data_IF_238073364029
#
_entry.id   IF_238073364029
#
_cell.length_a   1.000
_cell.length_b   1.000
_cell.length_c   1.000
_cell.angle_alpha   90.00
_cell.angle_beta   90.00
_cell.angle_gamma   90.00
#
_symmetry.space_group_name_H-M   'P 1'
#
loop_
_entity.id
_entity.type
_entity.pdbx_description
1 polymer ?
#
# COMPACT_ATOMS: atom_id res chain seq x y z
N UNK A 1 -31.30 -46.56 11.55
CA UNK A 1 -31.51 -46.05 12.45
C UNK A 1 -29.36 -46.16 12.51
N UNK A 2 -28.57 -44.68 12.37
CA UNK A 2 -29.09 -43.49 11.90
C UNK A 2 -27.40 -43.08 11.32
N UNK A 3 -28.05 -42.29 10.43
CA UNK A 3 -26.97 -41.23 10.00
C UNK A 3 -25.74 -40.66 11.24
N UNK A 4 -24.52 -40.49 10.48
CA UNK A 4 -23.81 -39.66 11.00
C UNK A 4 -22.93 -39.15 9.76
N UNK A 5 -23.36 -37.86 8.70
CA UNK A 5 -22.83 -37.74 7.27
C UNK A 5 -21.78 -36.78 7.90
N UNK A 6 -20.36 -36.55 7.12
CA UNK A 6 -19.32 -36.06 7.35
C UNK A 6 -19.29 -34.40 6.61
N UNK A 7 -20.80 -34.18 7.20
CA UNK A 7 -21.04 -32.85 6.84
C UNK A 7 -22.07 -32.18 8.18
N UNK A 8 -21.04 -32.18 9.05
CA UNK A 8 -21.44 -31.10 10.52
C UNK A 8 -20.59 -30.97 11.59
N UNK A 9 -19.30 -30.31 10.32
CA UNK A 9 -18.39 -29.11 11.25
C UNK A 9 -19.50 -28.54 11.79
N UNK A 10 -20.04 -28.32 13.32
CA UNK A 10 -20.56 -27.10 13.92
C UNK A 10 -20.40 -25.92 12.87
N UNK A 11 -21.79 -25.17 12.16
CA UNK A 11 -21.57 -23.53 11.96
C UNK A 11 -20.58 -23.24 13.04
N UNK A 12 -19.21 -23.07 12.59
CA UNK A 12 -18.00 -22.54 13.27
C UNK A 12 -18.77 -20.97 14.09
N UNK A 13 -19.04 -21.17 15.69
CA UNK A 13 -19.92 -20.09 16.21
C UNK A 13 -19.16 -18.58 15.57
N UNK A 14 -19.97 -17.97 14.93
CA UNK A 14 -20.30 -16.63 14.43
C UNK A 14 -19.19 -16.06 15.57
N UNK A 15 -17.38 -15.72 15.71
CA UNK A 15 -16.92 -15.60 16.72
C UNK A 15 -17.67 -14.49 17.11
N UNK A 16 -17.28 -14.40 18.32
CA UNK A 16 -18.52 -13.46 19.40
C UNK A 16 -17.85 -12.18 18.43
N UNK A 17 -18.90 -10.94 18.27
CA UNK A 17 -18.23 -10.48 17.58
C UNK A 17 -17.67 -8.72 18.53
N UNK A 18 -16.10 -8.63 18.12
CA UNK A 18 -15.79 -7.65 19.22
C UNK A 18 -15.95 -6.43 18.87
N UNK A 19 -16.71 -5.93 20.12
CA UNK A 19 -17.31 -4.70 20.21
C UNK A 19 -16.52 -4.04 20.94
N UNK A 20 -15.98 -3.15 20.68
CA UNK A 20 -15.21 -2.28 21.60
C UNK A 20 -16.07 -1.40 22.24
N UNK A 21 -16.97 -1.62 23.72
CA UNK A 21 -17.48 -1.02 24.53
C UNK A 21 -16.67 -0.20 25.64
N UNK A 22 -17.25 0.55 26.28
CA UNK A 22 -16.34 1.38 27.46
C UNK A 22 -15.41 0.40 28.10
N UNK A 23 -16.14 -1.09 28.56
CA UNK A 23 -15.28 -1.50 29.81
C UNK A 23 -14.11 -1.88 29.01
N UNK A 24 -14.29 -2.66 27.74
CA UNK A 24 -13.13 -3.16 26.83
C UNK A 24 -12.16 -2.19 26.65
N UNK A 25 -12.54 -1.00 26.03
CA UNK A 25 -11.62 0.28 26.78
C UNK A 25 -10.80 0.61 27.63
N UNK A 26 -11.32 0.58 28.99
CA UNK A 26 -10.81 0.80 29.96
C UNK A 26 -10.00 -0.43 30.71
N UNK A 27 -10.36 -1.71 29.83
CA UNK A 27 -9.64 -2.72 29.78
C UNK A 27 -8.11 -2.49 29.12
N UNK A 28 -8.36 -2.13 28.14
CA UNK A 28 -7.32 -1.76 26.80
C UNK A 28 -6.04 -0.37 27.70
N UNK A 29 -7.07 0.44 27.82
CA UNK A 29 -6.28 1.10 28.74
C UNK A 29 -5.13 1.31 30.07
N UNK A 30 -6.04 0.55 30.84
CA UNK A 30 -5.35 -0.45 32.12
C UNK A 30 -4.21 -1.42 31.83
N UNK A 31 -4.46 -1.91 31.06
CA UNK A 31 -3.03 -2.53 30.43
C UNK A 31 -2.02 -1.83 29.44
N UNK A 32 -2.42 -0.82 28.98
CA UNK A 32 -1.54 -0.19 28.56
C UNK A 32 -1.09 1.03 30.00
N UNK A 33 -1.75 1.62 30.33
CA UNK A 33 -1.02 2.48 31.70
C UNK A 33 0.11 1.76 32.12
N UNK A 34 -0.48 0.07 32.59
CA UNK A 34 0.46 -0.77 33.46
C UNK A 34 2.04 -1.17 32.53
N UNK A 35 2.09 -1.00 31.17
CA UNK A 35 3.25 -1.34 30.33
C UNK A 35 4.29 -0.34 30.61
N UNK A 36 5.62 -0.50 30.92
CA UNK A 36 6.76 -0.41 31.28
C UNK A 36 7.22 0.66 30.57
N UNK A 37 6.73 0.54 28.99
CA UNK A 37 7.14 1.11 27.89
C UNK A 37 6.35 1.31 27.05
N UNK A 38 6.11 2.76 26.49
CA UNK A 38 4.88 3.11 25.76
C UNK A 38 5.31 3.49 24.35
N UNK A 39 4.24 3.01 23.12
CA UNK A 39 4.82 3.48 22.53
C UNK A 39 3.81 4.79 21.17
N UNK A 40 3.70 5.30 20.49
CA UNK A 40 2.97 5.98 19.23
C UNK A 40 3.31 5.72 18.13
N UNK A 41 2.45 5.10 17.50
CA UNK A 41 2.59 5.18 15.97
C UNK A 41 2.51 6.18 15.72
N UNK A 42 3.30 7.44 15.01
CA UNK A 42 2.94 7.97 14.59
C UNK A 42 3.02 8.57 13.04
N UNK A 43 1.73 8.43 12.66
CA UNK A 43 1.58 8.50 10.97
C UNK A 43 1.31 10.40 10.26
N UNK A 44 1.23 11.02 11.06
CA UNK A 44 2.10 12.44 10.52
C UNK A 44 0.33 12.89 10.47
N UNK A 45 -0.60 12.62 10.69
CA UNK A 45 -1.71 12.77 9.84
C UNK A 45 -2.51 13.83 11.20
N UNK A 46 -3.63 14.09 11.36
CA UNK A 46 -4.47 14.71 11.90
C UNK A 46 -4.83 14.10 13.77
N UNK A 47 -4.91 12.94 13.17
CA UNK A 47 -5.47 11.78 14.47
C UNK A 47 -4.19 11.28 15.20
N UNK A 48 -3.04 10.89 14.66
CA UNK A 48 -1.54 10.61 15.19
C UNK A 48 -1.44 11.68 15.86
N UNK A 49 -0.97 13.10 15.17
CA UNK A 49 -1.14 14.27 15.80
C UNK A 49 -1.75 14.75 17.26
N UNK A 50 -2.85 15.01 17.30
CA UNK A 50 -3.81 14.88 18.51
C UNK A 50 -3.67 14.17 19.87
N UNK A 51 -3.00 13.00 19.49
CA UNK A 51 -2.59 12.60 20.62
C UNK A 51 -1.53 12.24 20.94
N UNK A 52 -0.58 13.27 19.97
CA UNK A 52 0.54 13.69 20.67
C UNK A 52 0.41 14.54 21.73
N UNK A 53 -0.48 16.03 20.85
CA UNK A 53 -0.53 16.73 21.33
C UNK A 53 -1.15 16.86 22.61
N UNK A 54 -1.85 15.75 23.06
CA UNK A 54 -2.99 15.74 24.36
C UNK A 54 -1.57 15.06 24.91
N UNK A 55 -0.80 13.77 24.77
CA UNK A 55 0.40 13.37 25.85
C UNK A 55 1.57 14.25 26.18
N UNK A 56 1.61 15.05 25.44
CA UNK A 56 2.64 16.52 25.57
C UNK A 56 2.08 17.46 26.83
N UNK A 57 0.81 17.44 26.42
CA UNK A 57 -0.45 18.75 27.25
C UNK A 57 -0.97 17.71 28.93
N UNK A 58 -1.40 16.83 28.93
CA UNK A 58 -0.95 15.68 30.33
C UNK A 58 -1.07 14.30 30.18
N UNK A 59 0.13 14.26 30.08
CA UNK A 59 0.57 12.91 30.34
C UNK A 59 0.56 11.84 30.81
N UNK A 60 -0.23 12.19 32.23
CA UNK A 60 -0.78 11.49 33.49
C UNK A 60 -1.93 10.94 33.17
N UNK A 61 -3.03 11.62 32.60
CA UNK A 61 -4.23 11.22 32.01
C UNK A 61 -4.24 10.28 31.03
N UNK A 62 -3.08 10.51 30.51
CA UNK A 62 -3.31 9.49 29.23
C UNK A 62 -2.34 7.83 29.72
N UNK A 63 -1.75 7.93 31.06
CA UNK A 63 -1.44 6.61 31.55
C UNK A 63 0.50 6.73 31.32
N UNK A 64 0.91 8.09 31.13
CA UNK A 64 2.54 8.50 30.97
C UNK A 64 2.97 8.74 32.02
N UNK A 65 4.17 8.57 31.94
CA UNK A 65 5.31 9.30 33.20
C UNK A 65 4.96 10.84 33.23
N UNK A 66 5.19 11.69 33.90
CA UNK A 66 5.10 13.11 33.34
C UNK A 66 6.09 13.82 32.84
N UNK A 67 7.14 13.19 32.64
CA UNK A 67 8.37 13.29 32.19
C UNK A 67 8.47 12.94 30.56
N UNK A 68 7.23 12.13 30.53
CA UNK A 68 7.78 10.93 29.13
C UNK A 68 8.63 10.72 28.97
N UNK A 69 9.42 9.96 30.30
CA UNK A 69 10.84 9.34 29.81
C UNK A 69 9.83 7.89 29.35
N UNK A 70 9.08 7.73 29.53
CA UNK A 70 8.35 6.39 29.11
C UNK A 70 7.69 5.66 27.62
N UNK A 71 7.95 6.98 27.06
CA UNK A 71 7.03 7.14 25.89
C UNK A 71 8.09 7.08 24.85
N UNK A 72 8.11 6.73 23.81
CA UNK A 72 8.62 6.50 22.31
C UNK A 72 7.46 6.97 21.36
N UNK A 73 8.06 7.78 20.42
CA UNK A 73 6.54 8.11 19.77
C UNK A 73 7.88 7.58 18.20
N UNK A 74 6.72 6.97 17.28
CA UNK A 74 7.63 5.79 16.37
C UNK A 74 7.31 6.02 14.57
N UNK A 75 7.59 6.24 14.28
CA UNK A 75 7.27 6.74 12.90
C UNK A 75 7.73 6.07 11.53
N UNK A 76 6.80 5.31 10.26
CA UNK A 76 7.50 4.48 9.90
C UNK A 76 7.80 5.64 8.49
N UNK A 77 8.74 5.65 7.63
CA UNK A 77 9.31 6.27 6.83
C UNK A 77 8.98 5.82 5.11
N UNK A 78 8.02 5.88 5.00
CA UNK A 78 7.48 5.09 3.44
C UNK A 78 7.96 5.75 2.46
N UNK A 79 8.34 7.24 2.28
CA UNK A 79 9.11 7.88 0.86
C UNK A 79 8.65 8.70 0.01
N UNK A 80 7.31 8.54 0.26
CA UNK A 80 6.35 9.73 -0.97
C UNK A 80 5.22 10.29 -0.19
N UNK A 81 5.16 10.90 1.07
CA UNK A 81 5.12 11.82 2.06
C UNK A 81 4.84 13.46 0.86
N UNK A 82 3.86 14.14 0.98
CA UNK A 82 3.47 15.28 0.35
C UNK A 82 4.63 16.14 1.08
N UNK A 83 5.34 16.89 0.87
CA UNK A 83 6.47 17.79 1.21
C UNK A 83 5.58 19.02 2.46
N UNK A 84 4.43 19.36 1.95
CA UNK A 84 3.53 20.02 3.35
C UNK A 84 3.55 19.26 4.28
N UNK A 85 3.66 17.95 3.97
CA UNK A 85 3.14 17.02 5.61
C UNK A 85 4.34 17.19 6.29
N UNK A 86 5.38 16.93 5.93
CA UNK A 86 7.03 17.30 6.12
C UNK A 86 7.01 18.73 7.00
N UNK A 87 7.07 19.26 6.51
CA UNK A 87 7.33 20.95 6.93
C UNK A 87 6.46 21.17 8.08
N UNK A 88 5.05 20.71 8.11
CA UNK A 88 4.14 21.30 8.89
C UNK A 88 4.31 20.04 10.53
N UNK A 89 4.73 19.04 10.25
CA UNK A 89 5.19 18.33 11.77
C UNK A 89 6.94 19.13 12.25
N UNK A 90 7.50 19.53 10.59
CA UNK A 90 9.20 19.58 11.23
C UNK A 90 8.65 21.23 12.57
N UNK A 91 7.83 21.85 11.67
CA UNK A 91 7.41 23.24 12.23
C UNK A 91 6.36 23.26 13.54
N UNK A 92 5.65 22.50 13.71
CA UNK A 92 5.22 22.63 14.85
C UNK A 92 5.05 21.52 15.88
N UNK A 93 5.67 19.89 15.91
CA UNK A 93 5.40 18.85 16.51
C UNK A 93 7.01 18.55 16.46
N UNK A 94 8.14 18.70 15.92
CA UNK A 94 8.99 18.23 16.09
C UNK A 94 9.94 19.33 17.48
N UNK A 95 9.52 20.34 17.39
CA UNK A 95 9.69 20.83 18.37
C UNK A 95 9.46 21.14 19.29
N UNK A 96 7.95 20.55 20.03
CA UNK A 96 7.10 20.34 21.12
C UNK A 96 7.81 19.28 21.79
N UNK A 97 8.28 17.89 20.79
CA UNK A 97 8.89 17.13 21.45
C UNK A 97 10.47 16.74 21.27
N UNK A 98 10.60 17.70 21.50
CA UNK A 98 12.50 18.35 21.10
C UNK A 98 12.27 19.04 23.20
N UNK A 99 11.30 19.88 23.15
CA UNK A 99 11.13 20.15 24.39
C UNK A 99 10.58 19.56 25.27
N UNK A 100 10.16 18.77 25.39
CA UNK A 100 10.11 17.59 26.62
C UNK A 100 10.77 16.55 26.13
N UNK A 101 11.79 16.34 25.44
CA UNK A 101 12.66 15.32 25.20
C UNK A 101 12.27 13.97 25.29
N UNK A 102 10.71 13.54 24.70
CA UNK A 102 10.78 12.72 24.09
C UNK A 102 10.86 11.65 22.70
N UNK A 103 11.27 10.53 22.92
CA UNK A 103 11.80 9.91 22.38
C UNK A 103 11.68 9.64 20.86
N UNK A 104 11.93 9.85 20.17
CA UNK A 104 11.31 10.38 18.88
C UNK A 104 12.03 8.86 18.09
N UNK A 105 11.53 7.83 17.17
CA UNK A 105 12.49 7.27 16.38
C UNK A 105 11.87 6.95 15.10
N UNK A 106 12.77 6.83 13.97
CA UNK A 106 11.93 6.74 12.55
C UNK A 106 12.53 5.68 11.96
N UNK A 107 11.94 4.61 11.63
CA UNK A 107 11.82 3.54 10.89
C UNK A 107 11.85 3.55 9.71
N UNK A 108 12.68 2.91 8.86
CA UNK A 108 12.34 2.13 7.19
C UNK A 108 12.11 0.98 6.58
N UNK A 109 11.55 0.39 6.02
CA UNK A 109 11.97 -0.93 5.32
C UNK A 109 13.67 -0.89 4.76
N UNK A 110 13.62 -1.78 4.72
CA UNK A 110 15.66 -2.09 4.50
C UNK A 110 15.67 -2.28 2.91
N UNK A 111 14.67 -3.33 2.11
CA UNK A 111 14.90 -4.11 1.00
C UNK A 111 13.59 -4.49 0.26
N UNK A 112 13.87 -4.71 -0.44
CA UNK A 112 12.73 -5.91 -1.45
C UNK A 112 12.07 -6.59 -1.09
N UNK A 113 12.98 -7.58 -0.18
CA UNK A 113 12.53 -8.84 0.57
C UNK A 113 12.32 -8.48 1.72
N UNK A 114 10.92 -9.21 2.64
CA UNK A 114 10.93 -8.72 4.33
C UNK A 114 11.59 -9.42 4.92
N UNK A 115 12.51 -10.23 4.17
CA UNK A 115 13.56 -10.88 4.94
C UNK A 115 15.22 -10.15 5.41
N UNK A 116 14.92 -8.69 4.72
CA UNK A 116 15.83 -7.86 5.16
C UNK A 116 15.54 -6.96 6.19
N UNK A 117 14.85 -7.21 6.67
CA UNK A 117 14.37 -6.66 7.76
C UNK A 117 13.84 -5.12 7.43
N UNK A 118 13.89 -4.23 8.65
CA UNK A 118 13.69 -2.58 9.10
C UNK A 118 15.75 -2.11 9.08
N UNK A 119 14.97 -0.51 9.04
CA UNK A 119 16.48 0.32 9.31
C UNK A 119 16.00 1.15 10.02
N UNK A 120 17.20 1.56 11.28
CA UNK A 120 16.55 2.71 11.92
C UNK A 120 17.75 3.89 11.20
N UNK A 121 16.65 5.01 11.19
CA UNK A 121 17.05 6.38 9.87
C UNK A 121 17.18 7.57 11.46
N UNK A 122 16.80 7.19 12.26
CA UNK A 122 16.89 8.21 13.10
C UNK A 122 16.18 7.66 14.83
N UNK A 123 17.45 7.98 16.05
CA UNK A 123 16.78 8.25 17.33
C UNK A 123 17.33 9.01 18.31
N UNK A 124 16.23 9.83 18.38
CA UNK A 124 16.42 11.26 18.83
C UNK A 124 15.64 10.90 20.08
N UNK A 125 16.20 11.84 21.28
CA UNK A 125 14.73 13.07 22.14
C UNK A 125 15.56 14.45 21.66
N UNK A 126 16.13 14.53 20.26
CA UNK A 126 16.20 16.27 20.00
C UNK A 126 15.97 16.12 18.28
N UNK A 127 15.22 15.61 17.97
CA UNK A 127 14.38 15.62 16.30
C UNK A 127 14.50 17.05 15.70
N UNK A 128 14.91 17.28 14.69
CA UNK A 128 15.05 18.89 14.39
C UNK A 128 14.54 18.40 12.60
N UNK A 129 14.37 17.82 12.10
CA UNK A 129 14.13 17.05 10.97
C UNK A 129 13.36 15.86 10.54
N UNK A 130 12.49 15.27 9.10
CA UNK A 130 12.19 14.14 9.27
C UNK A 130 13.02 13.32 7.94
N UNK A 131 13.14 12.17 8.24
CA UNK A 131 13.75 11.73 7.20
C UNK A 131 12.62 10.84 6.39
N UNK A 132 12.97 11.33 5.14
CA UNK A 132 11.17 11.68 4.01
C UNK A 132 11.54 10.03 3.24
N UNK A 133 12.83 9.68 3.30
CA UNK A 133 12.99 7.78 2.60
C UNK A 133 14.40 7.28 3.33
N UNK A 134 14.02 5.67 3.92
CA UNK A 134 15.23 4.81 3.49
C UNK A 134 15.34 4.59 2.55
N UNK A 135 16.16 3.28 2.61
CA UNK A 135 16.68 2.80 1.45
C UNK A 135 16.03 1.98 0.09
N UNK A 136 14.83 1.70 0.60
CA UNK A 136 13.80 0.99 -0.13
C UNK A 136 12.00 1.79 0.48
N UNK A 137 11.72 2.07 -0.44
CA UNK A 137 10.61 3.11 -0.20
C UNK A 137 9.27 2.57 -0.98
N UNK A 138 7.79 2.44 -0.81
CA UNK A 138 6.87 1.63 -1.65
C UNK A 138 7.22 2.21 -3.29
N UNK A 139 7.39 3.71 -3.23
CA UNK A 139 7.35 3.65 -5.00
C UNK A 139 8.57 2.71 -5.72
N UNK A 140 10.06 2.97 -4.66
CA UNK A 140 10.64 1.66 -5.07
C UNK A 140 10.00 0.56 -5.80
N UNK A 141 9.30 -0.25 -4.51
CA UNK A 141 8.69 -1.07 -4.97
C UNK A 141 7.59 -1.10 -6.32
N UNK A 142 6.91 -0.19 -6.23
CA UNK A 142 5.94 0.12 -7.42
C UNK A 142 6.21 0.07 -8.74
N UNK A 143 7.42 0.91 -8.68
CA UNK A 143 8.38 1.34 -9.88
C UNK A 143 8.62 0.03 -10.57
N UNK A 144 9.33 -1.01 -9.75
CA UNK A 144 10.17 -2.08 -10.27
C UNK A 144 9.23 -2.90 -10.34
N UNK A 145 7.75 -3.02 -9.42
CA UNK A 145 6.94 -3.85 -9.89
C UNK A 145 6.41 -3.42 -10.94
N UNK A 146 6.52 -2.65 -11.42
CA UNK A 146 5.13 -1.99 -12.85
C UNK A 146 4.06 -2.11 -12.29
N UNK A 147 3.40 -2.13 -10.81
CA UNK A 147 2.40 -2.05 -10.38
C UNK A 147 1.97 -0.43 -9.18
N UNK A 148 0.32 -0.01 -9.46
CA UNK A 148 0.40 0.73 -7.86
C UNK A 148 -0.12 -0.01 -6.73
N UNK A 149 -0.04 1.05 -5.52
CA UNK A 149 -1.24 -0.06 -4.61
C UNK A 149 -2.22 0.01 -5.25
N UNK A 150 -2.48 -1.16 -4.56
CA UNK A 150 -4.16 -1.86 -4.94
C UNK A 150 -5.19 -1.58 -3.42
N UNK A 151 -5.98 -1.13 -4.04
CA UNK A 151 -7.45 -1.10 -2.78
C UNK A 151 -7.53 -2.33 -2.51
N UNK A 152 -7.45 -3.67 -3.38
CA UNK A 152 -8.00 -4.72 -3.29
C UNK A 152 -6.85 -5.42 -2.40
N UNK A 153 -7.19 -6.48 -1.19
CA UNK A 153 -6.25 -7.06 -0.74
C UNK A 153 -6.04 -6.39 1.04
N UNK A 154 -6.51 -5.67 1.20
CA UNK A 154 -6.51 -4.99 2.57
C UNK A 154 -5.48 -4.28 2.97
N UNK A 155 -4.87 -2.85 2.20
CA UNK A 155 -3.66 -2.16 2.85
C UNK A 155 -2.45 -2.93 2.79
N UNK A 156 -2.18 -3.61 1.80
CA UNK A 156 -0.58 -4.51 1.87
C UNK A 156 0.14 -3.39 1.77
N UNK A 157 0.27 -2.36 0.87
CA UNK A 157 1.39 -1.11 1.11
C UNK A 157 1.45 -0.86 2.90
N UNK A 158 0.23 -0.69 3.27
CA UNK A 158 0.84 -0.14 4.71
C UNK A 158 1.02 -1.25 5.76
N UNK A 159 1.06 -2.61 5.54
CA UNK A 159 1.50 -3.87 6.05
C UNK A 159 2.65 -3.90 6.31
N UNK A 160 2.80 -3.86 4.73
CA UNK A 160 4.84 -4.28 4.00
C UNK A 160 5.85 -2.94 4.63
N UNK A 161 5.34 -1.77 4.40
CA UNK A 161 6.30 -0.68 4.48
C UNK A 161 6.37 0.33 6.02
N UNK A 162 4.61 0.21 7.00
CA UNK A 162 4.58 0.78 8.21
C UNK A 162 4.52 -0.41 9.10
N UNK A 163 3.66 -1.15 9.39
CA UNK A 163 3.11 -2.40 10.51
C UNK A 163 4.64 -3.19 10.70
N UNK A 164 5.46 -3.86 9.34
CA UNK A 164 5.94 -4.83 9.51
C UNK A 164 7.77 -4.19 10.03
N UNK A 165 7.89 -2.41 9.61
CA UNK A 165 9.22 -2.20 10.19
C UNK A 165 8.95 -0.88 11.81
N UNK A 166 7.51 -0.86 11.88
CA UNK A 166 7.14 -0.32 13.42
C UNK A 166 7.69 -1.98 14.34
N UNK A 167 7.16 -2.52 13.94
CA UNK A 167 6.84 -4.07 14.75
C UNK A 167 7.90 -4.73 14.48
N UNK A 168 8.51 -4.77 13.80
CA UNK A 168 10.02 -5.35 13.83
C UNK A 168 11.21 -4.34 14.95
N UNK A 169 11.06 -3.18 15.16
CA UNK A 169 11.65 -2.25 15.78
C UNK A 169 11.14 -2.35 17.06
N UNK A 170 10.29 -2.69 17.48
CA UNK A 170 9.62 -2.75 18.78
C UNK A 170 10.32 -4.48 19.15
N UNK A 171 9.73 -5.31 18.48
CA UNK A 171 10.75 -6.91 19.05
C UNK A 171 12.26 -6.41 18.78
N UNK A 172 12.68 -5.82 18.52
CA UNK A 172 14.41 -6.06 18.82
C UNK A 172 14.38 -5.35 19.80
N UNK A 173 14.39 -4.10 19.96
CA UNK A 173 14.59 -2.75 21.12
C UNK A 173 13.91 -4.03 22.42
N UNK A 174 13.05 -4.02 22.48
CA UNK A 174 12.50 -4.42 23.81
C UNK A 174 12.16 -6.02 23.73
N UNK A 175 13.06 -6.77 23.41
CA UNK A 175 13.04 -8.40 23.54
C UNK A 175 12.40 -9.03 24.70
N UNK A 176 11.03 -9.64 25.00
CA UNK A 176 10.11 -9.87 25.92
C UNK A 176 9.63 -8.69 26.78
N UNK A 177 10.07 -7.91 26.67
CA UNK A 177 8.79 -7.01 27.60
C UNK A 177 7.48 -6.79 26.98
N UNK A 178 6.77 -6.42 28.18
CA UNK A 178 5.64 -5.92 27.93
C UNK A 178 5.77 -4.35 27.36
N UNK A 179 5.10 -3.92 25.92
CA UNK A 179 4.72 -2.77 25.34
C UNK A 179 3.43 -2.24 24.82
N UNK A 180 3.02 -1.19 25.79
CA UNK A 180 1.96 -0.55 25.25
C UNK A 180 1.73 0.11 23.88
N UNK A 181 0.75 0.16 22.76
CA UNK A 181 0.80 1.00 21.94
C UNK A 181 -0.10 1.78 21.92
N UNK A 182 -0.27 2.90 21.62
CA UNK A 182 -1.46 3.94 21.29
C UNK A 182 -1.89 4.01 20.07
N UNK A 183 -2.67 3.91 19.68
CA UNK A 183 -2.72 4.61 18.20
C UNK A 183 -4.28 5.41 17.75
N UNK A 184 -3.38 6.59 17.31
CA UNK A 184 -4.47 7.72 16.91
C UNK A 184 -5.88 7.39 15.81
N UNK A 185 -6.23 6.16 16.64
CA UNK A 185 -8.10 5.80 15.91
C UNK A 185 -8.80 7.20 16.21
N UNK A 186 -9.73 7.76 15.79
CA UNK A 186 -10.85 8.50 16.04
C UNK A 186 -12.07 7.88 16.65
N UNK A 187 -12.73 8.47 16.80
CA UNK A 187 -13.92 8.15 17.39
C UNK A 187 -14.69 7.24 16.17
N UNK A 188 -14.90 8.00 15.33
CA UNK A 188 -15.91 7.11 14.25
C UNK A 188 -14.86 6.42 13.28
N UNK A 189 -13.78 5.83 13.67
CA UNK A 189 -13.25 4.78 13.43
C UNK A 189 -12.71 3.65 14.51
N UNK A 190 -14.13 3.13 15.10
CA UNK A 190 -14.64 2.37 16.36
C UNK A 190 -13.69 0.80 15.13
N UNK A 191 -13.96 0.65 13.91
CA UNK A 191 -13.96 -1.08 12.83
C UNK A 191 -12.44 -0.71 12.87
N UNK A 192 -11.73 0.21 12.76
CA UNK A 192 -9.93 -0.24 12.88
C UNK A 192 -9.55 -0.57 14.36
N UNK A 193 -10.26 -0.01 15.02
CA UNK A 193 -9.90 -0.81 16.32
C UNK A 193 -10.33 -2.10 16.87
N UNK A 194 -11.34 -2.45 16.33
CA UNK A 194 -11.79 -3.83 16.50
C UNK A 194 -11.02 -4.22 15.53
N UNK A 195 -10.48 -4.18 14.46
CA UNK A 195 -9.87 -5.02 13.60
C UNK A 195 -8.21 -5.41 14.34
N UNK A 196 -7.68 -4.35 15.20
CA UNK A 196 -6.42 -4.04 15.55
C UNK A 196 -6.33 -4.80 16.82
N UNK A 197 -7.34 -4.76 17.54
CA UNK A 197 -7.74 -6.01 18.95
C UNK A 197 -8.08 -7.71 18.36
N UNK A 198 -8.60 -8.00 17.33
CA UNK A 198 -8.67 -9.15 16.80
C UNK A 198 -7.40 -9.74 15.63
N UNK A 199 -6.75 -9.13 15.33
CA UNK A 199 -5.26 -9.15 15.05
C UNK A 199 -4.09 -9.22 16.27
N UNK A 200 -4.23 -8.82 17.45
CA UNK A 200 -3.69 -8.99 18.63
C UNK A 200 -4.01 -10.33 19.01
N UNK A 201 -5.35 -10.71 19.52
CA UNK A 201 -6.23 -11.94 20.04
C UNK A 201 -5.63 -13.02 18.83
N UNK A 202 -5.45 -12.88 17.79
CA UNK A 202 -5.49 -14.13 17.01
C UNK A 202 -4.08 -14.46 17.40
N UNK A 203 -3.29 -13.66 17.97
CA UNK A 203 -1.37 -14.05 17.94
C UNK A 203 -1.28 -13.58 16.96
N UNK A 204 -1.43 -12.82 15.73
CA UNK A 204 -0.53 -12.59 15.01
C UNK A 204 -0.32 -11.27 14.90
N UNK A 205 -0.24 -10.17 16.28
CA UNK A 205 0.72 -9.56 17.19
C UNK A 205 2.64 -10.19 17.25
N UNK A 206 3.15 -8.74 17.14
CA UNK A 206 4.46 -8.67 17.53
C UNK A 206 4.91 -10.05 18.66
N UNK A 207 5.98 -10.77 18.55
CA UNK A 207 5.90 -11.65 20.00
C UNK A 207 6.26 -10.63 20.82
N UNK A 208 5.86 -9.82 21.93
CA UNK A 208 5.87 -9.30 22.79
C UNK A 208 5.09 -7.84 22.72
N UNK A 209 4.29 -7.62 22.37
CA UNK A 209 2.88 -6.76 22.27
C UNK A 209 2.13 -6.85 22.93
N UNK A 210 1.63 -6.37 24.68
CA UNK A 210 0.82 -6.91 25.35
C UNK A 210 -0.46 -5.87 25.63
N UNK A 211 -0.37 -4.52 24.83
CA UNK A 211 -1.54 -4.05 25.09
C UNK A 211 -1.81 -2.68 24.18
N UNK A 212 -2.93 -2.65 23.71
CA UNK A 212 -3.35 -1.07 22.78
C UNK A 212 -3.70 -0.64 23.36
N UNK A 213 -3.74 1.24 23.09
CA UNK A 213 -4.61 2.29 23.60
C UNK A 213 -5.30 2.63 22.54
N UNK A 214 -6.52 3.34 22.14
CA UNK A 214 -7.26 4.38 21.87
C UNK A 214 -7.69 5.61 22.08
N UNK A 215 -6.71 6.02 22.80
CA UNK A 215 -6.87 7.68 22.86
C UNK A 215 -7.94 8.30 22.62
N UNK A 216 -8.22 8.82 21.46
CA UNK A 216 -8.93 9.31 20.56
C UNK A 216 -10.61 9.07 20.87
N UNK A 217 -10.73 7.60 20.50
CA UNK A 217 -11.95 6.82 20.79
C UNK A 217 -12.30 7.22 21.91
N UNK A 218 -11.14 6.41 23.15
CA UNK A 218 -11.86 6.35 24.50
C UNK A 218 -12.19 8.03 24.72
N UNK A 219 -11.69 8.77 24.62
CA UNK A 219 -12.19 10.44 24.90
C UNK A 219 -12.93 10.91 24.01
N UNK A 220 -13.90 10.23 23.26
CA UNK A 220 -14.80 10.78 21.84
C UNK A 220 -14.64 11.41 21.00
N UNK A 221 -13.29 11.85 20.70
CA UNK A 221 -12.97 12.84 19.72
C UNK A 221 -13.37 12.15 17.96
N UNK A 222 -14.28 13.56 18.00
CA UNK A 222 -15.08 13.04 16.31
C UNK A 222 -13.43 13.23 15.28
N UNK A 223 -13.42 13.38 14.23
CA UNK A 223 -12.53 14.02 13.20
C UNK A 223 -12.62 15.24 13.27
N UNK A 224 -13.63 15.87 13.41
CA UNK A 224 -13.77 17.50 13.32
C UNK A 224 -13.39 17.48 14.54
N UNK A 225 -13.93 17.47 15.53
CA UNK A 225 -12.79 17.75 17.03
C UNK A 225 -11.28 17.99 17.02
N UNK A 226 -10.65 16.59 16.33
CA UNK A 226 -9.56 16.20 16.26
C UNK A 226 -8.82 17.42 14.77
N UNK A 227 -9.41 17.94 14.15
CA UNK A 227 -8.83 18.67 13.48
C UNK A 227 -8.68 20.16 13.62
N UNK A 228 -9.87 20.66 14.03
CA UNK A 228 -10.24 22.07 15.09
C UNK A 228 -9.34 22.00 15.62
N UNK A 229 -8.92 21.04 16.89
CA UNK A 229 -7.66 20.75 18.07
C UNK A 229 -6.48 20.96 17.37
N UNK A 230 -5.63 20.34 16.40
CA UNK A 230 -4.84 20.13 15.92
C UNK A 230 -4.25 21.93 15.37
N UNK A 231 -5.24 22.52 14.63
CA UNK A 231 -5.25 23.62 13.88
C UNK A 231 -5.05 24.53 14.95
N UNK A 232 -6.26 24.52 16.12
CA UNK A 232 -5.88 25.51 17.38
C UNK A 232 -4.50 26.02 18.12
N UNK A 233 -4.24 24.16 17.93
CA UNK A 233 -2.88 24.31 18.91
C UNK A 233 -1.69 24.69 18.13
N UNK A 234 -1.35 24.56 17.07
CA UNK A 234 -0.38 24.16 16.10
C UNK A 234 -0.34 25.91 15.03
N UNK A 235 -1.83 26.53 15.23
CA UNK A 235 -1.58 27.98 15.06
C UNK A 235 -1.42 27.71 12.57
N UNK A 236 -1.76 26.19 12.41
CA UNK A 236 -1.63 26.26 10.56
C UNK A 236 -3.03 25.19 10.41
N UNK A 237 -3.35 25.28 9.12
CA UNK A 237 -3.86 23.93 8.52
C UNK A 237 -3.02 22.67 8.55
N UNK A 238 -3.85 21.16 8.95
CA UNK A 238 -3.31 20.20 9.11
C UNK A 238 -3.77 19.26 7.80
N UNK A 239 -3.17 19.21 6.77
CA UNK A 239 -3.50 18.29 6.12
C UNK A 239 -3.50 16.82 6.45
N UNK A 240 -4.35 15.85 5.30
CA UNK A 240 -4.27 14.22 5.99
C UNK A 240 -2.86 13.46 5.36
N UNK A 241 -2.54 12.87 6.33
CA UNK A 241 -1.28 12.02 6.15
C UNK A 241 -1.50 11.18 5.03
N UNK A 242 -0.79 10.77 3.79
CA UNK A 242 -0.85 9.94 2.64
C UNK A 242 0.04 10.19 1.66
N UNK A 243 0.54 9.09 0.50
CA UNK A 243 1.26 8.99 -0.38
C UNK A 243 0.98 10.01 -1.35
N UNK A 244 1.36 10.64 -2.14
CA UNK A 244 0.96 11.31 -3.42
C UNK A 244 0.46 10.27 -4.32
N UNK A 245 0.82 8.95 -4.77
CA UNK A 245 0.18 7.93 -5.01
C UNK A 245 -1.23 7.21 -4.25
N UNK A 246 -1.55 7.62 -3.90
CA UNK A 246 -2.56 6.59 -2.57
C UNK A 246 -3.92 6.33 -3.32
N UNK A 247 -4.23 5.13 -3.52
CA UNK A 247 -5.22 4.51 -4.01
C UNK A 247 -6.53 5.02 -3.07
N UNK A 248 -5.88 5.35 -2.01
CA UNK A 248 -7.31 5.85 -0.78
C UNK A 248 -7.51 6.97 -1.02
N UNK A 249 -6.89 8.11 -1.92
CA UNK A 249 -7.58 9.30 -1.70
C UNK A 249 -8.48 9.47 -2.45
N UNK A 250 -9.69 8.56 -3.26
CA UNK A 250 -10.54 8.93 -4.03
C UNK A 250 -11.45 8.45 -3.05
N UNK A 251 -11.50 6.98 -2.17
CA UNK A 251 -12.38 6.04 -1.59
C UNK A 251 -12.37 7.34 0.27
N UNK A 252 -11.70 7.85 0.64
CA UNK A 252 -11.60 8.65 1.93
C UNK A 252 -12.47 9.77 1.38
N UNK A 253 -12.93 10.23 0.42
CA UNK A 253 -13.90 11.33 0.04
C UNK A 253 -12.83 12.92 0.23
N UNK A 254 -11.27 12.25 -0.33
CA UNK A 254 -9.88 13.39 -0.31
C UNK A 254 -10.22 13.78 -1.33
N UNK A 255 -10.56 13.66 -2.17
CA UNK A 255 -9.65 13.70 -4.05
C UNK A 255 -9.90 15.18 -4.39
N UNK A 256 -10.71 16.16 -3.74
CA UNK A 256 -10.65 17.55 -4.33
C UNK A 256 -9.06 18.09 -3.08
N UNK A 257 -9.13 17.56 -1.86
CA UNK A 257 -7.94 18.00 -1.06
C UNK A 257 -6.57 17.46 -1.71
N UNK A 258 -7.04 16.24 -2.23
CA UNK A 258 -5.62 15.62 -2.83
C UNK A 258 -5.22 16.59 -4.27
N UNK A 259 -6.30 16.84 -5.02
CA UNK A 259 -6.12 17.32 -6.60
C UNK A 259 -5.07 18.92 -6.02
N UNK A 260 -5.64 19.54 -4.70
CA UNK A 260 -4.85 20.68 -4.34
C UNK A 260 -3.46 20.70 -4.45
N UNK A 261 -3.28 19.37 -3.20
CA UNK A 261 -2.11 19.11 -3.31
C UNK A 261 -1.35 18.43 -4.07
N UNK A 262 -1.81 18.34 -5.20
CA UNK A 262 -1.24 17.86 -6.72
C UNK A 262 -1.14 19.44 -7.48
N UNK A 263 -1.43 20.19 -7.43
CA UNK A 263 -1.36 21.19 -7.47
C UNK A 263 -0.29 22.42 -7.04
N UNK A 264 -0.23 22.30 -5.46
CA UNK A 264 0.82 22.44 -5.13
C UNK A 264 2.50 21.92 -5.20
N UNK A 265 2.55 20.55 -5.55
CA UNK A 265 3.32 20.12 -5.91
C UNK A 265 3.29 19.35 -6.71
N UNK A 266 2.91 19.57 -8.17
CA UNK A 266 3.45 19.27 -9.23
C UNK A 266 4.19 18.14 -10.36
N UNK A 267 5.44 18.09 -9.59
CA UNK A 267 6.24 17.16 -9.55
C UNK A 267 5.89 15.98 -9.20
N UNK A 268 4.95 16.05 -8.53
CA UNK A 268 4.69 14.75 -7.49
C UNK A 268 3.27 14.38 -8.13
N UNK A 269 2.46 14.64 -8.83
CA UNK A 269 1.53 14.59 -9.50
C UNK A 269 1.94 14.18 -10.91
N UNK A 270 3.07 14.57 -10.97
CA UNK A 270 4.00 13.67 -12.60
C UNK A 270 4.33 12.65 -12.18
N UNK A 271 4.98 12.56 -11.09
CA UNK A 271 5.80 11.02 -11.08
C UNK A 271 4.24 9.94 -10.64
N UNK A 272 3.28 10.43 -10.02
CA UNK A 272 2.22 9.52 -9.64
C UNK A 272 1.49 9.05 -11.13
N UNK A 273 1.27 10.38 -12.34
CA UNK A 273 0.82 10.00 -12.87
C UNK A 273 1.61 9.02 -14.23
N UNK A 274 2.92 8.83 -14.09
CA UNK A 274 4.12 7.82 -14.83
C UNK A 274 3.75 6.54 -14.07
N UNK A 275 4.03 6.64 -12.87
CA UNK A 275 3.83 5.28 -11.83
C UNK A 275 1.95 4.10 -12.32
N UNK A 276 1.18 5.48 -12.84
CA UNK A 276 0.12 4.77 -13.17
C UNK A 276 0.20 4.40 -14.27
N UNK A 277 0.85 5.02 -15.37
CA UNK A 277 0.73 5.05 -17.22
C UNK A 277 1.90 3.84 -16.92
N UNK A 278 3.17 3.43 -16.57
CA UNK A 278 3.89 2.35 -16.30
C UNK A 278 2.86 0.78 -15.76
N UNK A 279 2.08 0.95 -14.71
CA UNK A 279 1.25 0.30 -14.28
C UNK A 279 0.26 -0.62 -15.35
N UNK A 280 -0.55 0.67 -16.36
CA UNK A 280 -1.28 0.69 -17.03
C UNK A 280 -0.80 -0.05 -18.24
N UNK A 281 0.16 0.32 -18.75
CA UNK A 281 1.08 -0.29 -19.88
C UNK A 281 1.51 -1.93 -19.83
N UNK A 282 1.84 -2.47 -18.71
CA UNK A 282 1.61 -3.13 -17.97
C UNK A 282 0.56 -4.47 -18.69
N UNK A 283 -0.58 -3.66 -17.39
CA UNK A 283 -1.64 -4.19 -17.56
C UNK A 283 -2.97 -2.96 -17.49
N UNK A 284 -3.48 -3.72 -18.33
CA UNK A 284 -4.81 -2.66 -19.09
C UNK A 284 -5.70 -2.39 -17.69
N UNK A 285 -5.94 -3.00 -17.10
CA UNK A 285 -6.90 -2.84 -15.22
C UNK A 285 -6.17 -2.40 -14.26
N UNK A 286 -4.55 -1.96 -14.68
CA UNK A 286 -3.54 -1.61 -13.33
C UNK A 286 -3.53 -0.07 -12.77
N UNK A 287 -4.93 0.21 -13.43
CA UNK A 287 -5.28 1.67 -12.69
C UNK A 287 -5.23 2.53 -11.21
N UNK A 288 -4.80 3.16 -10.57
CA UNK A 288 -4.48 3.60 -8.97
C UNK A 288 -6.06 3.64 -8.57
N UNK A 289 -6.99 3.77 -9.41
CA UNK A 289 -8.31 3.70 -8.81
C UNK A 289 -9.34 2.69 -9.23
N UNK A 290 -10.52 2.08 -8.60
CA UNK A 290 -11.29 1.06 -8.60
C UNK A 290 -12.26 1.62 -9.33
N UNK A 291 -12.38 2.28 -9.58
CA UNK A 291 -13.65 2.89 -10.86
C UNK A 291 -12.99 3.09 -12.51
N UNK A 292 -11.58 2.66 -12.15
CA UNK A 292 -11.43 2.37 -13.51
C UNK A 292 -10.66 3.43 -13.80
N UNK A 293 -11.04 5.10 -13.83
CA UNK A 293 -10.18 6.01 -14.09
C UNK A 293 -9.23 6.52 -13.81
N UNK A 294 -8.16 6.87 -14.78
CA UNK A 294 -7.23 7.08 -14.44
C UNK A 294 -6.82 8.67 -13.49
N UNK A 295 -5.62 8.60 -12.71
CA UNK A 295 -5.66 9.93 -12.33
C UNK A 295 -5.28 11.13 -13.29
N UNK A 296 -4.37 10.75 -14.20
CA UNK A 296 -4.85 11.50 -15.61
C UNK A 296 -5.81 12.26 -15.82
N UNK A 297 -7.01 11.61 -15.88
CA UNK A 297 -8.42 11.53 -16.32
C UNK A 297 -8.90 12.88 -15.08
N UNK A 298 -8.51 12.25 -13.58
CA UNK A 298 -8.61 13.43 -12.52
C UNK A 298 -7.98 14.67 -12.37
N UNK A 299 -6.75 14.64 -12.61
CA UNK A 299 -5.60 15.95 -13.34
C UNK A 299 -6.21 16.85 -14.40
N UNK A 300 -6.71 16.51 -15.47
CA UNK A 300 -7.28 17.25 -16.64
C UNK A 300 -8.81 18.05 -16.01
N UNK A 301 -9.46 16.81 -15.62
CA UNK A 301 -10.64 17.77 -15.18
C UNK A 301 -10.89 18.66 -14.12
N UNK A 302 -9.79 18.38 -13.17
CA UNK A 302 -9.20 19.35 -12.67
C UNK A 302 -8.83 20.77 -13.00
N UNK A 303 -8.19 21.03 -13.98
CA UNK A 303 -7.29 22.05 -15.02
C UNK A 303 -5.93 21.88 -14.10
N UNK A 304 -5.34 21.22 -13.40
CA UNK A 304 -4.19 21.07 -13.38
C UNK A 304 -3.49 21.33 -14.14
N UNK A 305 -2.70 22.37 -14.87
CA UNK A 305 -1.94 22.56 -15.95
C UNK A 305 -0.55 22.10 -15.83
N UNK A 306 0.05 22.53 -14.78
CA UNK A 306 1.03 22.40 -13.75
C UNK A 306 1.62 21.26 -14.02
N UNK A 307 0.64 20.21 -13.15
CA UNK A 307 0.90 19.16 -13.07
C UNK A 307 0.76 17.85 -14.11
N UNK A 308 0.62 18.95 -15.56
CA UNK A 308 0.25 17.67 -16.85
C UNK A 308 1.60 18.45 -17.71
N UNK A 309 1.81 19.46 -17.48
CA UNK A 309 2.96 20.17 -18.01
C UNK A 309 4.55 19.09 -17.37
N UNK A 310 4.46 19.08 -16.40
CA UNK A 310 5.69 18.18 -15.56
C UNK A 310 5.44 16.98 -16.17
N UNK A 311 4.08 15.74 -16.02
CA UNK A 311 3.78 14.68 -16.81
C UNK A 311 4.42 15.18 -18.12
N UNK A 312 4.21 15.15 -19.05
CA UNK A 312 4.45 15.48 -20.44
C UNK A 312 5.70 16.06 -20.51
N UNK A 313 6.68 16.80 -19.98
CA UNK A 313 7.89 16.86 -19.86
C UNK A 313 8.76 15.70 -18.90
N UNK A 314 8.25 15.32 -18.01
CA UNK A 314 8.58 14.10 -17.25
C UNK A 314 9.11 12.70 -18.70
N UNK A 315 7.78 12.73 -19.21
CA UNK A 315 8.06 11.41 -20.78
C UNK A 315 8.56 11.51 -21.84
N UNK A 316 8.94 12.79 -22.00
CA UNK A 316 9.85 13.72 -22.88
C UNK A 316 11.86 13.89 -22.73
N UNK A 317 11.50 13.96 -21.11
CA UNK A 317 13.02 13.79 -20.86
C UNK A 317 13.80 13.28 -21.03
N UNK A 318 15.30 13.35 -21.99
CA UNK A 318 16.00 13.06 -22.62
C UNK A 318 16.93 12.08 -21.80
N UNK A 319 16.90 12.20 -20.48
CA UNK A 319 17.26 11.29 -19.44
C UNK A 319 16.38 9.96 -18.97
N UNK A 320 14.89 10.08 -19.24
CA UNK A 320 14.46 8.91 -18.97
C UNK A 320 14.27 7.95 -20.17
N UNK A 321 15.48 6.74 -19.71
CA UNK A 321 15.07 5.63 -20.14
C UNK A 321 13.72 5.00 -20.71
N UNK A 322 13.09 4.49 -21.48
CA UNK A 322 11.96 3.88 -22.02
C UNK A 322 12.58 2.22 -22.45
N UNK A 323 11.49 1.44 -22.18
CA UNK A 323 11.73 -0.19 -22.76
C UNK A 323 10.51 -0.35 -23.54
N UNK A 324 10.98 -1.19 -24.34
CA UNK A 324 10.00 -2.20 -24.95
C UNK A 324 9.81 -3.24 -24.28
N UNK A 325 8.78 -3.62 -23.19
CA UNK A 325 8.65 -4.80 -22.77
C UNK A 325 7.62 -5.31 -23.52
N UNK A 326 7.78 -6.93 -23.42
CA UNK A 326 7.13 -8.34 -23.55
C UNK A 326 6.64 -8.36 -22.48
N UNK A 327 5.40 -8.46 -22.10
CA UNK A 327 4.38 -8.82 -21.35
C UNK A 327 3.85 -9.82 -21.65
N UNK A 328 3.51 -11.26 -20.76
CA UNK A 328 3.41 -12.48 -21.08
C UNK A 328 2.14 -12.61 -19.86
N UNK A 329 1.25 -12.90 -20.06
CA UNK A 329 0.29 -13.47 -18.69
C UNK A 329 -0.21 -15.12 -19.00
N UNK A 330 -0.41 -15.57 -18.30
CA UNK A 330 -1.68 -16.98 -17.83
C UNK A 330 -2.43 -16.54 -16.63
N UNK A 331 -3.35 -16.74 -16.86
CA UNK A 331 -4.71 -16.82 -16.34
C UNK A 331 -5.22 -18.06 -16.16
N UNK A 332 -4.76 -18.89 -15.30
CA UNK A 332 -5.43 -20.31 -14.63
C UNK A 332 -6.41 -20.44 -14.35
N UNK A 333 -7.17 -21.96 -14.82
CA UNK A 333 -8.81 -22.30 -14.26
C UNK A 333 -8.65 -22.30 -12.61
N UNK A 334 -9.83 -22.03 -12.02
CA UNK A 334 -9.83 -22.33 -10.96
C UNK A 334 -9.82 -23.83 -10.33
N UNK A 335 -9.18 -24.41 -9.17
CA UNK A 335 -9.42 -26.10 -9.15
C UNK A 335 -10.88 -25.60 -8.82
N UNK A 336 -12.05 -26.89 -9.08
CA UNK A 336 -13.45 -26.57 -8.60
C UNK A 336 -12.94 -27.26 -7.22
N UNK A 337 -14.57 -27.05 -6.28
CA UNK A 337 -14.45 -27.77 -5.17
C UNK A 337 -14.36 -29.23 -4.51
N UNK A 338 -14.86 -30.14 -5.21
CA UNK A 338 -14.60 -31.43 -5.21
C UNK A 338 -13.50 -31.68 -6.30
N UNK A 339 -12.85 -31.27 -6.93
CA UNK A 339 -11.31 -31.07 -7.10
C UNK A 339 -9.92 -31.24 -5.79
N UNK A 340 -10.72 -30.23 -4.84
CA UNK A 340 -10.00 -29.84 -3.76
C UNK A 340 -9.96 -30.64 -2.29
N UNK A 341 -10.85 -31.45 -2.90
CA UNK A 341 -12.01 -32.43 -1.81
C UNK A 341 -11.17 -33.75 -1.84
N UNK A 342 -10.96 -34.20 -3.05
CA UNK A 342 -10.76 -36.04 -3.75
C UNK A 342 -9.27 -35.29 -3.62
N UNK A 343 -8.64 -34.48 -4.59
CA UNK A 343 -7.46 -34.31 -4.44
C UNK A 343 -6.73 -33.47 -3.59
N UNK A 344 -6.21 -33.23 -2.32
CA UNK A 344 -5.52 -32.26 -1.08
C UNK A 344 -4.50 -31.60 -1.86
N UNK A 345 -3.63 -32.35 -2.49
CA UNK A 345 -2.43 -31.77 -2.86
C UNK A 345 -2.46 -31.26 -4.94
N UNK A 346 -1.47 -31.06 -5.25
CA UNK A 346 -1.51 -30.69 -6.67
C UNK A 346 -2.38 -31.44 -8.01
N UNK A 347 -3.47 -30.94 -8.30
CA UNK A 347 -4.08 -31.50 -9.32
C UNK A 347 -4.13 -30.94 -10.62
N UNK A 348 -4.10 -31.17 -12.10
CA UNK A 348 -3.44 -30.60 -12.89
C UNK A 348 -4.71 -31.54 -13.91
N UNK A 349 -5.69 -31.84 -13.53
CA UNK A 349 -6.72 -32.74 -14.94
C UNK A 349 -7.59 -31.84 -15.15
N UNK A 350 -7.94 -31.65 -16.48
CA UNK A 350 -9.06 -30.71 -16.60
C UNK A 350 -10.03 -30.96 -16.48
N UNK A 351 -10.86 -31.76 -16.34
CA UNK A 351 -12.42 -32.03 -15.34
C UNK A 351 -12.16 -31.31 -14.18
N UNK A 352 -10.88 -31.08 -13.31
CA UNK A 352 -11.14 -30.29 -11.98
C UNK A 352 -11.02 -29.28 -11.88
N UNK A 353 -11.15 -28.28 -13.43
CA UNK A 353 -10.91 -27.05 -13.52
C UNK A 353 -12.21 -26.16 -14.01
N UNK A 354 -12.79 -25.12 -13.34
CA UNK A 354 -13.89 -24.22 -13.36
C UNK A 354 -12.99 -23.35 -14.44
N UNK A 355 -13.24 -23.24 -15.75
CA UNK A 355 -13.11 -22.25 -16.59
C UNK A 355 -13.65 -20.81 -16.34
N UNK A 356 -15.04 -20.73 -15.83
CA UNK A 356 -15.34 -19.20 -15.77
C UNK A 356 -14.90 -19.09 -13.71
N UNK A 357 -14.08 -19.00 -13.11
CA UNK A 357 -13.49 -19.20 -12.22
C UNK A 357 -11.90 -18.82 -12.34
N UNK A 358 -11.59 -17.77 -11.62
CA UNK A 358 -9.99 -17.02 -12.22
C UNK A 358 -9.13 -17.69 -10.94
N UNK A 359 -8.45 -18.66 -11.65
CA UNK A 359 -7.14 -19.49 -10.31
C UNK A 359 -5.83 -18.52 -10.12
N UNK A 360 -4.71 -18.78 -9.44
CA UNK A 360 -3.50 -17.68 -9.38
C UNK A 360 -3.42 -17.69 -10.62
N UNK A 361 -2.74 -16.31 -10.92
CA UNK A 361 -2.11 -15.67 -12.36
C UNK A 361 -0.78 -15.60 -12.20
N UNK A 362 -0.39 -15.84 -12.83
CA UNK A 362 1.04 -15.67 -13.58
C UNK A 362 1.61 -14.77 -14.91
N UNK A 363 2.73 -14.10 -14.29
CA UNK A 363 3.18 -13.44 -15.27
C UNK A 363 4.91 -13.51 -15.35
N UNK A 364 5.35 -12.83 -16.51
CA UNK A 364 6.58 -12.73 -17.07
C UNK A 364 6.71 -11.37 -17.58
N UNK A 365 7.85 -11.04 -17.33
CA UNK A 365 8.02 -9.59 -18.11
C UNK A 365 9.39 -9.51 -18.17
N UNK A 366 9.54 -9.36 -19.64
CA UNK A 366 10.97 -9.37 -20.40
C UNK A 366 11.30 -7.76 -20.89
N UNK A 367 12.56 -7.31 -21.11
CA UNK A 367 12.77 -6.06 -21.64
C UNK A 367 13.33 -6.48 -23.40
N UNK A 368 12.87 -6.33 -24.08
CA UNK A 368 13.24 -6.40 -25.41
C UNK A 368 14.48 -5.38 -26.21
N UNK A 369 13.93 -4.02 -25.78
CA UNK A 369 15.34 -3.18 -25.92
C UNK A 369 14.85 -1.83 -24.79
N UNK A 370 15.97 -1.03 -24.79
CA UNK A 370 16.06 -0.06 -23.88
C UNK A 370 16.31 1.09 -24.96
N UNK A 371 16.17 2.47 -24.56
CA UNK A 371 16.65 3.38 -25.21
C UNK A 371 15.89 4.56 -24.95
N UNK A 372 15.33 5.84 -25.56
CA UNK A 372 14.93 6.58 -25.97
C UNK A 372 13.47 6.47 -26.05
N UNK A 373 13.08 7.66 -25.61
CA UNK A 373 10.73 7.58 -26.26
C UNK A 373 10.88 6.95 -27.63
N UNK A 374 11.74 7.70 -28.54
CA UNK A 374 11.59 8.00 -29.94
C UNK A 374 11.90 6.61 -30.48
N UNK A 375 13.08 6.15 -29.59
CA UNK A 375 13.89 4.40 -30.30
C UNK A 375 12.77 3.56 -29.96
N UNK A 376 11.98 3.53 -28.49
CA UNK A 376 11.57 2.00 -28.21
C UNK A 376 10.32 2.20 -29.11
N UNK A 377 9.82 3.67 -29.31
CA UNK A 377 8.26 3.49 -30.64
C UNK A 377 8.65 3.02 -31.91
N UNK A 378 9.78 3.06 -32.33
CA UNK A 378 10.30 2.54 -33.69
C UNK A 378 10.33 1.68 -33.55
N UNK A 379 10.84 0.81 -32.41
CA UNK A 379 11.15 -0.22 -32.01
C UNK A 379 9.80 -1.45 -32.25
N UNK A 380 9.22 -0.55 -31.26
CA UNK A 380 7.88 -1.71 -30.98
C UNK A 380 6.59 -1.57 -32.54
N UNK A 381 7.00 -0.38 -33.51
CA UNK A 381 6.62 -0.49 -34.79
C UNK A 381 7.34 -1.24 -35.40
N UNK A 382 8.68 -1.77 -35.48
CA UNK A 382 9.03 -2.72 -36.53
C UNK A 382 8.97 -4.06 -35.91
N UNK A 383 8.40 -4.07 -34.64
CA UNK A 383 7.93 -5.21 -34.12
C UNK A 383 6.79 -5.80 -34.59
N UNK A 384 5.94 -4.54 -34.82
CA UNK A 384 5.12 -5.39 -35.12
C UNK A 384 4.92 -5.53 -36.76
N UNK A 385 5.40 -4.60 -37.25
CA UNK A 385 5.47 -4.83 -39.07
C UNK A 385 6.57 -6.19 -38.69
N UNK A 386 7.31 -6.66 -38.21
CA UNK A 386 7.66 -8.52 -38.47
C UNK A 386 6.90 -9.22 -38.00
N UNK A 387 6.05 -9.22 -37.34
CA UNK A 387 4.65 -10.26 -36.90
C UNK A 387 3.65 -9.74 -37.53
N UNK A 388 3.78 -9.00 -38.41
CA UNK A 388 2.29 -8.59 -39.15
C UNK A 388 0.94 -8.28 -38.19
N UNK A 389 1.43 -7.94 -37.08
CA UNK A 389 -0.04 -7.15 -35.93
C UNK A 389 -0.03 -5.25 -36.24
N UNK A 390 -0.70 -4.83 -36.24
CA UNK A 390 -1.08 -3.53 -35.84
C UNK A 390 -0.10 -3.17 -34.44
N UNK A 391 -0.06 -1.47 -34.45
CA UNK A 391 0.04 -1.00 -33.11
C UNK A 391 -1.28 -0.60 -32.51
N UNK A 392 -1.91 -0.81 -31.60
CA UNK A 392 -2.74 -0.36 -31.16
C UNK A 392 -2.80 0.40 -29.69
N UNK A 393 -3.64 1.58 -29.56
CA UNK A 393 -3.41 2.64 -28.90
C UNK A 393 -4.67 2.62 -28.29
N UNK A 394 -3.73 2.56 -27.24
CA UNK A 394 -4.78 2.75 -25.69
C UNK A 394 -5.49 4.00 -25.47
N UNK A 395 -6.47 4.88 -25.21
CA UNK A 395 -6.58 5.89 -24.94
C UNK A 395 -7.45 6.18 -23.20
N UNK A 396 -7.44 4.81 -22.62
CA UNK A 396 -7.82 4.85 -21.10
C UNK A 396 -7.15 5.97 -20.32
N UNK A 397 -5.53 5.71 -20.10
CA UNK A 397 -4.78 6.67 -19.55
C UNK A 397 -4.85 8.01 -19.83
N UNK A 398 -5.37 8.58 -20.94
CA UNK A 398 -5.27 9.69 -22.06
C UNK A 398 -4.10 10.03 -22.52
N UNK A 399 -2.72 9.72 -22.23
CA UNK A 399 -1.38 10.34 -22.80
C UNK A 399 -0.90 8.91 -23.87
N UNK A 400 -2.12 8.23 -24.25
CA UNK A 400 -1.94 7.17 -24.70
C UNK A 400 -1.05 5.86 -24.60
N UNK A 401 -1.03 4.81 -24.85
CA UNK A 401 -0.23 3.78 -24.78
C UNK A 401 -0.85 2.46 -25.65
N UNK A 402 0.82 2.61 -26.56
CA UNK A 402 0.55 1.68 -27.71
C UNK A 402 1.36 0.56 -26.97
N UNK A 403 0.09 -0.70 -27.83
CA UNK A 403 0.46 -1.41 -27.75
C UNK A 403 0.65 -2.85 -28.70
N UNK A 404 0.91 -4.02 -29.18
CA UNK A 404 0.87 -4.92 -30.21
C UNK A 404 0.69 -6.23 -29.46
N UNK A 405 -0.44 -7.08 -29.66
CA UNK A 405 -1.06 -8.21 -29.19
C UNK A 405 -0.87 -8.88 -29.89
N UNK A 406 0.21 -9.92 -29.83
CA UNK A 406 0.87 -11.22 -30.16
C UNK A 406 -0.45 -12.64 -29.56
N UNK A 407 -1.00 -12.08 -28.79
CA UNK A 407 -2.47 -13.36 -27.99
C UNK A 407 -3.24 -12.67 -27.53
N UNK A 408 -4.43 -12.05 -27.82
CA UNK A 408 -5.18 -11.54 -26.69
C UNK A 408 -6.19 -12.77 -26.13
N UNK A 409 -6.53 -12.28 -25.14
CA UNK A 409 -7.54 -13.21 -24.07
C UNK A 409 -8.80 -13.15 -25.17
N UNK A 410 -9.73 -14.52 -24.42
CA UNK A 410 -10.78 -14.25 -25.37
C UNK A 410 -12.02 -12.81 -24.82
N UNK A 411 -12.80 -12.55 -25.31
CA UNK A 411 -14.00 -12.41 -24.76
C UNK A 411 -15.42 -13.10 -25.05
N UNK A 412 -16.20 -13.13 -23.75
CA UNK A 412 -15.64 -13.20 -22.74
C UNK A 412 -14.94 -13.79 -22.44
N UNK A 413 -13.98 -13.94 -21.40
CA UNK A 413 -12.95 -14.52 -20.77
C UNK A 413 -13.49 -15.32 -20.12
N UNK A 414 -12.96 -16.77 -20.60
CA UNK A 414 -12.55 -18.33 -20.21
C UNK A 414 -10.74 -18.24 -19.60
N UNK A 415 -11.14 -19.02 -18.46
CA UNK A 415 -9.74 -18.95 -17.58
C UNK A 415 -8.96 -20.26 -18.14
N UNK A 416 -8.38 -20.71 -17.64
CA UNK A 416 -7.39 -21.30 -18.73
C UNK A 416 -7.30 -20.90 -20.00
N UNK A 417 -6.58 -19.37 -20.03
CA UNK A 417 -5.91 -18.76 -21.07
C UNK A 417 -5.00 -18.39 -20.90
N UNK A 418 -3.94 -17.54 -21.96
CA UNK A 418 -2.62 -17.18 -22.24
C UNK A 418 -3.16 -15.74 -22.81
N UNK A 419 -2.14 -14.80 -22.63
CA UNK A 419 -2.14 -13.53 -23.14
C UNK A 419 -0.61 -12.46 -23.81
N UNK A 420 -0.16 -12.74 -24.66
CA UNK A 420 0.95 -11.86 -24.71
C UNK A 420 0.83 -10.57 -25.52
N UNK A 421 1.56 -9.37 -25.30
CA UNK A 421 1.73 -8.32 -25.90
C UNK A 421 3.53 -7.79 -25.93
N UNK A 422 3.56 -6.62 -27.00
CA UNK A 422 4.51 -5.99 -27.12
C UNK A 422 3.96 -4.21 -26.28
N UNK A 423 5.01 -3.73 -25.48
CA UNK A 423 4.51 -2.69 -24.74
C UNK A 423 5.52 -1.22 -24.79
N UNK A 424 5.69 -0.21 -25.04
CA UNK A 424 6.86 0.60 -24.64
C UNK A 424 6.52 1.56 -23.76
N UNK A 425 6.89 1.68 -22.98
CA UNK A 425 6.85 2.63 -21.84
C UNK A 425 8.02 3.10 -20.81
N UNK A 426 8.21 4.20 -19.82
CA UNK A 426 9.52 4.27 -19.31
C UNK A 426 9.84 2.86 -18.43
N UNK A 427 11.41 3.01 -18.30
CA UNK A 427 12.33 1.84 -17.90
C UNK A 427 12.13 2.01 -16.49
N UNK A 428 10.95 1.46 -15.63
CA UNK A 428 11.18 1.69 -14.35
C UNK A 428 10.98 0.57 -14.00
N UNK A 429 9.95 -0.74 -14.85
CA UNK A 429 9.64 -2.13 -14.20
C UNK A 429 11.19 -3.08 -14.19
N UNK A 430 10.94 -3.37 -13.29
CA UNK A 430 11.93 -4.90 -13.14
C UNK A 430 11.51 -6.25 -14.11
N UNK A 431 12.56 -6.79 -14.85
CA UNK A 431 12.28 -8.03 -15.38
C UNK A 431 11.74 -8.80 -14.16
N UNK A 432 10.91 -9.77 -14.68
CA UNK A 432 10.33 -10.87 -13.46
C UNK A 432 9.69 -11.73 -14.26
N UNK A 433 10.32 -13.30 -13.86
CA UNK A 433 9.01 -14.38 -13.87
C UNK A 433 9.44 -15.15 -12.63
N UNK A 434 7.97 -15.80 -12.45
CA UNK A 434 7.96 -17.29 -11.39
C UNK A 434 9.01 -18.30 -11.99
N UNK A 435 9.69 -19.14 -11.17
CA UNK A 435 10.33 -20.32 -11.89
C UNK A 435 9.76 -20.98 -12.47
N UNK A 436 8.54 -21.77 -11.99
CA UNK A 436 7.44 -22.30 -13.00
C UNK A 436 6.78 -21.75 -14.10
N UNK A 437 7.17 -20.06 -14.45
CA UNK A 437 6.35 -19.98 -15.41
C UNK A 437 6.12 -20.41 -16.61
N UNK A 438 7.50 -21.20 -17.45
CA UNK A 438 7.62 -21.36 -18.37
C UNK A 438 7.06 -22.98 -18.83
N UNK A 439 7.18 -23.90 -18.05
CA UNK A 439 6.52 -24.42 -17.87
C UNK A 439 4.44 -24.56 -17.73
N UNK A 440 4.27 -23.66 -16.98
CA UNK A 440 2.52 -23.32 -16.84
C UNK A 440 2.44 -22.50 -18.46
N UNK A 441 3.92 -21.58 -19.09
CA UNK A 441 3.61 -21.33 -20.48
C UNK A 441 3.05 -22.00 -21.73
N UNK A 442 3.78 -23.02 -21.79
CA UNK A 442 3.90 -23.85 -22.81
C UNK A 442 2.74 -25.16 -22.75
N UNK A 443 2.26 -25.20 -21.07
CA UNK A 443 1.19 -26.05 -20.88
C UNK A 443 -0.10 -25.07 -21.48
N UNK A 444 -0.52 -24.07 -21.19
CA UNK A 444 -1.83 -22.97 -21.47
C UNK A 444 -1.31 -22.61 -22.86
N UNK A 445 -0.35 -21.30 -23.03
CA UNK A 445 -0.65 -20.82 -24.32
C UNK A 445 0.09 -21.92 -25.84
N UNK A 446 1.07 -22.59 -25.64
CA UNK A 446 1.04 -23.69 -26.25
C UNK A 446 0.38 -25.02 -26.70
N UNK A 447 0.23 -25.77 -26.13
CA UNK A 447 -0.45 -27.15 -25.95
C UNK A 447 -1.98 -26.75 -25.68
N UNK A 448 -2.56 -25.74 -25.10
CA UNK A 448 -3.81 -24.92 -24.79
C UNK A 448 -4.50 -25.91 -23.84
N UNK A 449 -3.96 -26.54 -22.85
CA UNK A 449 -4.57 -27.47 -21.63
C UNK A 449 -4.57 -27.12 -20.75
N UNK A 450 -5.43 -26.92 -19.61
CA UNK A 450 -5.98 -25.76 -18.46
C UNK A 450 -4.44 -26.06 -17.52
N UNK A 451 -4.08 -24.92 -16.84
CA UNK A 451 -3.44 -24.54 -16.13
C UNK A 451 -3.77 -24.93 -14.58
#
# INVERSE_FOLDING_TARGET
>A
MSDLTLFDLPPREPEPELVLDEARLRDSFARFRAARIKTLSYGLGYDSTDAILEFLRDPVAYGLAPDLSDLIVIHAAVGSEFRSTYAAVEQAILPRLRERRVRFVEVARRGPSLSQGYEVLSDSREPHRLHRRGRFTLLDEMEAGGTVPQAAGGNTCSLKHKAFALDGFVEDTFPGATVGTAIGYNASEDRRAVKSEKAQAGGKAPRGLVSLDYPLIRTGRTRSDVVRRVEEVTGMPWGRSYCWFCVYSLSCAAMPEHLLRLREEPAAAARAMRLEYVSMALNENGSLYPNKEPLHTQVTADGNAAALGEFEALLNDPRQDWAVYRVRRVYPARRTASCREQHPGTCVAPVCRDRAAKGAAWRSLTVEATGSRTFCAQRLRDLAAAVNRPVERDGRHRAGIDRVYLRRLPDPIRYGAAEEFLVSAPATAAQKERKNFPSVWDRVALRGLPA
#
